data_IF_697942060824
#
_entry.id   IF_697942060824
#
_cell.length_a   1.000
_cell.length_b   1.000
_cell.length_c   1.000
_cell.angle_alpha   90.00
_cell.angle_beta   90.00
_cell.angle_gamma   90.00
#
_symmetry.space_group_name_H-M   'P 1'
#
loop_
_entity.id
_entity.type
_entity.pdbx_description
1 polymer ?
#
# COMPACT_ATOMS: atom_id res chain seq x y z
N UNK A 1 8.94 -7.41 -12.38
CA UNK A 1 8.10 -6.22 -11.51
C UNK A 1 6.45 -7.28 -11.90
N UNK A 2 5.98 -7.20 -10.80
CA UNK A 2 4.69 -7.56 -10.54
C UNK A 2 3.56 -6.83 -11.08
N UNK A 3 2.27 -7.13 -11.53
CA UNK A 3 1.60 -6.09 -11.93
C UNK A 3 0.71 -6.77 -11.57
N UNK A 4 -0.26 -5.75 -10.72
CA UNK A 4 -1.64 -5.91 -10.14
C UNK A 4 -3.15 -5.16 -10.97
N UNK A 5 -4.43 -6.05 -11.52
CA UNK A 5 -5.06 -5.67 -12.24
C UNK A 5 -6.12 -4.93 -11.33
N UNK A 6 -6.37 -3.66 -11.16
CA UNK A 6 -7.23 -3.45 -9.86
C UNK A 6 -8.52 -2.64 -10.84
N UNK A 7 -9.57 -2.88 -10.06
CA UNK A 7 -11.12 -2.68 -10.89
C UNK A 7 -11.31 -0.90 -10.21
N UNK A 8 -11.87 -0.41 -11.61
CA UNK A 8 -11.83 1.01 -11.44
C UNK A 8 -12.62 1.59 -10.21
N UNK A 9 -13.69 0.39 -10.12
CA UNK A 9 -14.35 0.72 -9.15
C UNK A 9 -13.83 0.06 -7.68
N UNK A 10 -12.88 0.16 -7.49
CA UNK A 10 -11.80 -0.72 -5.91
C UNK A 10 -12.35 0.15 -4.95
N UNK A 11 -12.76 0.15 -3.89
CA UNK A 11 -12.47 0.20 -2.46
C UNK A 11 -11.07 0.05 -1.99
N UNK A 12 -10.51 0.60 -0.40
CA UNK A 12 -9.42 0.39 -0.18
C UNK A 12 -9.65 -0.86 0.33
N UNK A 13 -10.57 -1.56 0.97
CA UNK A 13 -10.63 -2.85 1.59
C UNK A 13 -10.64 -3.78 0.66
N UNK A 14 -10.84 -3.66 -0.82
CA UNK A 14 -10.78 -4.64 -1.66
C UNK A 14 -9.29 -4.70 -2.71
N UNK A 15 -8.74 -3.11 -2.36
CA UNK A 15 -7.27 -3.07 -2.55
C UNK A 15 -6.32 -3.81 -1.90
N UNK A 16 -6.25 -3.47 -0.26
CA UNK A 16 -6.29 -4.50 0.39
C UNK A 16 -5.89 -6.03 0.04
N UNK A 17 -7.38 -6.42 0.33
CA UNK A 17 -7.39 -8.01 -0.14
C UNK A 17 -6.41 -8.45 -1.19
N UNK A 18 -6.60 -7.88 -2.40
CA UNK A 18 -6.10 -8.29 -3.48
C UNK A 18 -4.44 -8.17 -3.51
N UNK A 19 -3.87 -7.10 -2.66
CA UNK A 19 -2.61 -7.27 -2.69
C UNK A 19 -1.73 -7.95 -1.55
N UNK A 20 -3.11 -8.33 -0.48
CA UNK A 20 -3.18 -9.63 0.44
C UNK A 20 -2.87 -10.92 -0.62
N UNK A 21 -3.65 -11.38 -1.59
CA UNK A 21 -3.46 -12.31 -2.26
C UNK A 21 -2.75 -12.48 -3.20
N UNK A 22 -2.32 -11.42 -3.35
CA UNK A 22 -1.17 -11.53 -4.62
C UNK A 22 0.47 -11.74 -3.75
N UNK A 23 0.38 -11.22 -3.06
CA UNK A 23 1.89 -11.54 -2.02
C UNK A 23 1.69 -12.31 -1.01
N UNK A 24 0.92 -13.13 -0.54
CA UNK A 24 0.32 -14.33 -0.13
C UNK A 24 0.61 -14.41 1.27
N UNK A 25 -0.28 -13.50 1.75
CA UNK A 25 0.03 -13.29 2.95
C UNK A 25 -1.42 -13.60 3.94
N UNK A 26 -0.86 -15.08 5.11
CA UNK A 26 -2.11 -15.72 5.44
C UNK A 26 -2.79 -14.98 6.79
N UNK A 27 -1.81 -14.48 7.53
CA UNK A 27 -2.30 -13.93 8.95
C UNK A 27 -2.61 -12.78 8.74
N UNK A 28 -3.72 -12.55 9.33
CA UNK A 28 -4.30 -10.75 9.16
C UNK A 28 -4.17 -9.85 10.39
N UNK A 29 -2.67 -10.34 11.48
CA UNK A 29 -2.32 -9.78 12.09
C UNK A 29 -1.32 -8.89 11.93
N UNK A 30 -0.74 -8.81 10.12
CA UNK A 30 0.04 -8.40 10.04
C UNK A 30 -0.99 -6.39 9.29
N UNK A 31 -0.22 -5.56 9.64
CA UNK A 31 -0.91 -4.80 9.10
C UNK A 31 -0.12 -4.25 7.48
N UNK A 32 -0.86 -3.65 6.60
CA UNK A 32 -0.80 -3.34 5.38
C UNK A 32 -0.91 -1.93 5.31
N UNK A 33 0.44 -1.33 4.63
CA UNK A 33 0.60 0.57 4.37
C UNK A 33 0.97 0.40 3.24
N UNK A 34 0.40 0.97 1.72
CA UNK A 34 0.38 1.23 0.66
C UNK A 34 0.95 2.74 0.45
N UNK A 35 1.73 2.84 -0.21
CA UNK A 35 2.73 4.24 -0.19
C UNK A 35 2.54 4.53 -1.82
N UNK A 36 2.61 5.51 -2.60
CA UNK A 36 3.01 5.53 -3.83
C UNK A 36 3.60 7.43 -4.23
N UNK A 37 4.66 6.77 -4.63
CA UNK A 37 6.24 7.88 -5.11
C UNK A 37 5.02 8.95 -6.03
N UNK A 38 4.99 10.43 -6.05
CA UNK A 38 4.73 11.15 -7.30
C UNK A 38 5.98 11.74 -7.76
N UNK A 39 7.06 11.98 -7.31
CA UNK A 39 8.12 12.65 -7.81
C UNK A 39 9.30 11.91 -7.04
N UNK A 40 10.75 12.00 -7.51
CA UNK A 40 11.79 11.70 -6.74
C UNK A 40 12.12 12.64 -5.62
N UNK A 41 12.27 12.47 -4.45
CA UNK A 41 12.73 12.98 -3.37
C UNK A 41 11.68 13.63 -2.60
N UNK A 42 10.49 13.57 -3.05
CA UNK A 42 8.94 13.73 -2.49
C UNK A 42 8.48 12.19 -1.44
N UNK A 43 7.72 13.19 -0.65
CA UNK A 43 7.25 12.28 0.78
C UNK A 43 6.69 11.44 -0.28
N UNK A 44 6.05 9.82 0.06
CA UNK A 44 5.14 9.15 -0.89
C UNK A 44 4.01 9.41 -0.24
N UNK A 45 3.12 9.39 -0.78
CA UNK A 45 1.58 9.62 -0.38
C UNK A 45 0.76 8.45 -0.13
N UNK A 46 0.12 8.49 1.28
CA UNK A 46 -0.42 7.25 1.84
C UNK A 46 -1.58 7.10 1.31
N UNK A 47 -2.16 6.01 1.02
CA UNK A 47 -3.53 5.18 0.77
C UNK A 47 -4.24 4.45 1.92
N UNK A 48 -4.96 5.38 2.54
CA UNK A 48 -5.68 5.25 4.04
C UNK A 48 -7.18 4.68 3.49
N UNK A 49 -7.80 5.30 2.53
CA UNK A 49 -9.24 5.40 2.65
C UNK A 49 -9.70 5.46 0.59
N UNK A 50 -10.94 4.80 0.82
CA UNK A 50 -11.52 4.95 -0.84
C UNK A 50 -11.44 6.24 -1.37
N UNK A 51 -11.36 7.43 -0.91
CA UNK A 51 -11.09 8.69 -1.50
C UNK A 51 -9.70 8.62 -2.50
N UNK A 52 -8.53 7.96 -1.77
CA UNK A 52 -7.42 8.07 -1.78
C UNK A 52 -6.84 7.18 -3.17
N UNK A 53 -8.20 5.73 -2.68
CA UNK A 53 -7.58 4.85 -3.70
C UNK A 53 -8.66 5.71 -5.30
N UNK A 54 -9.27 6.04 -5.42
CA UNK A 54 -9.55 6.84 -6.41
C UNK A 54 -8.82 7.66 -6.69
N UNK A 55 -8.20 8.70 -6.45
CA UNK A 55 -7.53 9.13 -6.59
C UNK A 55 -6.21 8.82 -7.42
N UNK A 56 -5.53 7.94 -6.78
CA UNK A 56 -4.49 7.10 -7.12
C UNK A 56 -4.91 6.69 -8.44
N UNK A 57 -6.34 5.67 -9.09
CA UNK A 57 -6.41 5.41 -10.05
C UNK A 57 -6.73 6.51 -11.28
N UNK A 58 -7.60 7.40 -10.82
CA UNK A 58 -7.19 8.78 -11.58
C UNK A 58 -5.94 9.68 -12.17
N UNK A 59 -5.23 8.91 -11.21
CA UNK A 59 -3.56 9.51 -11.77
C UNK A 59 -3.01 8.63 -12.15
N UNK A 60 -3.18 7.31 -12.06
CA UNK A 60 -2.53 6.81 -13.24
C UNK A 60 -3.46 6.69 -14.79
N UNK A 61 -4.66 6.74 -14.70
CA UNK A 61 -5.21 6.88 -15.63
C UNK A 61 -5.00 7.92 -16.83
N UNK A 62 -4.16 8.93 -16.01
CA UNK A 62 -3.34 10.18 -16.79
C UNK A 62 -2.28 10.11 -17.83
N UNK A 63 -1.45 9.43 -17.40
CA UNK A 63 -0.30 8.40 -18.38
C UNK A 63 -0.55 7.11 -18.29
N UNK A 64 -1.29 6.26 -18.89
CA UNK A 64 -1.28 5.30 -19.36
C UNK A 64 -0.25 4.77 -20.46
N UNK A 65 0.55 4.82 -20.53
CA UNK A 65 1.25 4.52 -21.69
C UNK A 65 2.75 3.97 -20.39
N UNK A 66 2.78 5.06 -19.62
CA UNK A 66 3.87 4.53 -18.76
C UNK A 66 3.80 3.64 -17.12
N UNK A 67 3.38 2.33 -17.15
CA UNK A 67 3.19 1.19 -16.12
C UNK A 67 3.74 1.81 -15.21
N UNK A 68 5.33 2.05 -14.71
CA UNK A 68 5.89 1.91 -13.96
C UNK A 68 5.70 3.47 -13.34
N UNK A 69 5.18 4.10 -13.80
CA UNK A 69 5.10 5.81 -13.20
C UNK A 69 3.94 5.74 -12.25
N UNK A 70 4.32 6.20 -11.06
CA UNK A 70 3.64 5.88 -9.36
C UNK A 70 3.67 4.74 -8.92
N UNK A 71 5.03 4.44 -8.85
CA UNK A 71 4.33 2.63 -8.37
C UNK A 71 4.32 2.45 -6.83
N UNK A 72 3.51 1.65 -6.36
CA UNK A 72 3.08 1.40 -5.14
C UNK A 72 3.95 0.65 -4.34
N UNK A 73 4.51 1.40 -3.60
CA UNK A 73 5.43 0.49 -2.54
C UNK A 73 4.50 0.11 -0.81
N UNK A 74 4.47 -1.50 -1.19
CA UNK A 74 3.48 -2.07 0.24
C UNK A 74 4.42 -2.49 1.52
N UNK A 75 4.25 -2.10 2.55
CA UNK A 75 5.19 -2.70 3.51
C UNK A 75 4.31 -3.41 4.75
N UNK A 76 4.66 -4.35 5.16
CA UNK A 76 3.91 -5.44 5.53
C UNK A 76 4.86 -5.35 7.47
N UNK A 77 4.08 -4.86 8.02
CA UNK A 77 4.02 -4.30 9.84
C UNK A 77 3.95 -5.27 10.49
N UNK A 78 4.76 -6.23 11.65
CA UNK A 78 4.01 -7.24 12.20
C UNK A 78 3.67 -6.09 13.58
N UNK A 79 2.89 -6.48 13.87
CA UNK A 79 2.42 -5.69 15.14
C UNK A 79 3.01 -6.02 16.34
N UNK A 80 3.66 -7.44 16.39
CA UNK A 80 4.00 -8.22 17.49
C UNK A 80 5.71 -7.37 17.88
N UNK A 81 5.86 -6.68 16.85
CA UNK A 81 7.91 -6.27 17.70
C UNK A 81 7.35 -4.45 18.39
N UNK A 82 6.12 -3.98 18.81
CA UNK A 82 5.78 -3.33 19.93
C UNK A 82 6.09 -3.69 20.69
N UNK A 83 6.31 -4.64 21.31
CA UNK A 83 5.89 -5.25 23.06
C UNK A 83 7.07 -5.91 23.28
N UNK A 84 8.31 -5.46 23.05
CA UNK A 84 9.55 -5.99 23.53
C UNK A 84 10.31 -5.21 24.13
N UNK A 85 10.08 -3.98 24.37
CA UNK A 85 11.19 -3.03 25.15
C UNK A 85 11.14 -3.15 26.37
N UNK A 86 11.65 -3.74 27.04
CA UNK A 86 11.63 -4.57 29.01
C UNK A 86 11.86 -3.05 29.67
N UNK A 87 10.89 -2.84 30.62
CA UNK A 87 11.25 -1.77 31.14
C UNK A 87 12.82 -1.65 31.47
N UNK A 88 12.59 -0.16 31.72
CA UNK A 88 14.16 0.13 31.93
C UNK A 88 14.08 -0.09 33.51
N UNK A 89 14.78 -0.83 34.14
CA UNK A 89 15.85 -1.29 35.20
C UNK A 89 16.99 -0.40 35.38
N UNK A 90 16.42 0.57 36.37
CA UNK A 90 17.97 1.36 37.51
C UNK A 90 17.58 2.59 37.48
#
# INVERSE_FOLDING_TARGET
MKGILVPVTATYVGLIDLVISVIGIRNLDKTIVMRYAVEPGMPPVRIQCDADVKFYVQLKKRDVYVLSKFPISIDVLDESAAEAMPPEVG
#
